data_IF_730283139671
#
_entry.id   IF_730283139671
#
_cell.length_a   1.000
_cell.length_b   1.000
_cell.length_c   1.000
_cell.angle_alpha   90.00
_cell.angle_beta   90.00
_cell.angle_gamma   90.00
#
_symmetry.space_group_name_H-M   'P 1'
#
loop_
_entity.id
_entity.type
_entity.pdbx_description
1 polymer ?
#
# COMPACT_ATOMS: atom_id res chain seq x y z
N UNK A 1 12.00 28.88 -0.61
CA UNK A 1 11.03 27.71 0.20
C UNK A 1 11.02 26.87 -0.96
N UNK A 2 11.79 25.60 -0.79
CA UNK A 2 11.50 24.35 -2.23
C UNK A 2 10.03 24.49 -2.03
N UNK A 3 9.02 24.38 -2.36
CA UNK A 3 7.79 23.72 -2.74
C UNK A 3 7.76 21.99 -3.12
N UNK A 4 7.93 21.37 -1.72
CA UNK A 4 7.90 20.25 -1.90
C UNK A 4 6.97 19.36 -2.66
N UNK A 5 7.08 19.53 -4.05
CA UNK A 5 6.18 18.22 -4.80
C UNK A 5 5.44 17.27 -4.16
N UNK A 6 4.54 16.75 -3.77
CA UNK A 6 3.99 15.85 -3.21
C UNK A 6 4.09 14.84 -3.94
N UNK A 7 4.66 13.45 -2.98
CA UNK A 7 5.17 12.56 -3.91
C UNK A 7 3.83 11.59 -4.77
N UNK A 8 3.88 11.46 -5.85
CA UNK A 8 2.65 10.88 -6.63
C UNK A 8 3.02 9.27 -6.90
N UNK A 9 1.72 7.98 -6.30
CA UNK A 9 1.69 7.06 -6.47
C UNK A 9 0.26 6.26 -6.75
N UNK A 10 0.55 5.70 -7.55
CA UNK A 10 -0.48 4.74 -7.99
C UNK A 10 -1.33 3.68 -7.41
N UNK A 11 -2.70 3.91 -7.68
CA UNK A 11 -3.47 3.13 -6.78
C UNK A 11 -3.49 1.74 -7.55
N UNK A 12 -3.34 0.15 -6.83
CA UNK A 12 -2.60 -0.73 -7.25
C UNK A 12 -4.31 -1.37 -7.83
N UNK A 13 -5.69 -0.63 -7.50
CA UNK A 13 -6.46 -1.44 -7.94
C UNK A 13 -6.49 -0.58 -9.10
N UNK A 14 -7.06 0.38 -9.28
CA UNK A 14 -8.08 1.12 -10.78
C UNK A 14 -6.66 1.98 -11.58
N UNK A 15 -5.23 1.78 -10.90
CA UNK A 15 -4.02 1.69 -11.89
C UNK A 15 -3.83 3.74 -12.13
N UNK A 16 -4.73 4.42 -11.88
CA UNK A 16 -4.49 5.78 -11.60
C UNK A 16 -3.72 6.40 -10.73
N UNK A 17 -2.94 7.82 -10.96
CA UNK A 17 -1.99 8.44 -9.95
C UNK A 17 -2.60 9.33 -8.94
N UNK A 18 -2.17 9.44 -8.09
CA UNK A 18 -2.71 10.53 -6.95
C UNK A 18 -1.60 10.94 -5.89
N UNK A 19 -1.81 11.82 -5.69
CA UNK A 19 -0.87 12.70 -4.34
C UNK A 19 -0.93 11.64 -2.99
N UNK A 20 0.41 10.80 -2.52
CA UNK A 20 1.05 10.74 -1.72
C UNK A 20 -0.32 10.32 -0.31
N UNK A 21 -0.49 11.66 -0.17
CA UNK A 21 -1.73 12.20 1.52
C UNK A 21 -3.20 11.53 1.06
N UNK A 22 -3.57 11.29 -0.48
CA UNK A 22 -4.75 11.24 -1.06
C UNK A 22 -4.99 8.98 -1.06
N UNK A 23 -3.62 8.49 -0.79
CA UNK A 23 -3.56 7.16 -0.83
C UNK A 23 -3.47 6.54 0.93
N UNK A 24 -4.42 5.26 0.96
CA UNK A 24 -4.26 4.65 2.21
C UNK A 24 -3.24 3.46 1.90
N UNK A 25 -1.99 3.47 2.82
CA UNK A 25 -0.86 2.31 2.65
C UNK A 25 -1.46 1.21 3.20
N UNK A 26 -1.35 0.29 2.88
CA UNK A 26 -1.45 -1.08 3.72
C UNK A 26 -0.47 -2.05 3.49
N UNK A 27 0.18 -2.52 4.14
CA UNK A 27 1.09 -2.87 4.79
C UNK A 27 1.06 -4.97 4.97
N UNK A 28 2.00 -6.28 4.88
CA UNK A 28 1.53 -7.40 5.38
C UNK A 28 1.72 -7.22 6.55
N UNK A 29 0.10 -7.96 7.20
CA UNK A 29 0.19 -8.02 8.47
C UNK A 29 1.09 -9.26 9.00
N UNK A 30 1.34 -8.41 10.65
CA UNK A 30 2.38 -9.14 10.89
C UNK A 30 1.94 -11.55 11.41
N UNK A 31 2.94 -12.17 11.37
CA UNK A 31 2.49 -13.59 11.16
C UNK A 31 1.47 -13.92 12.22
N UNK A 32 0.43 -14.15 11.83
CA UNK A 32 -0.61 -15.00 12.92
C UNK A 32 -2.19 -13.92 12.61
N UNK A 33 -1.94 -13.19 12.09
CA UNK A 33 -2.82 -11.94 12.32
C UNK A 33 -3.87 -11.95 10.72
N UNK A 34 -4.87 -12.89 9.96
CA UNK A 34 -5.61 -12.53 9.32
C UNK A 34 -6.37 -11.90 9.09
N UNK A 35 -6.57 -10.89 9.16
CA UNK A 35 -8.03 -10.35 8.60
C UNK A 35 -7.81 -9.83 7.41
N UNK A 36 -9.35 -10.42 6.88
CA UNK A 36 -9.51 -9.81 5.08
C UNK A 36 -8.40 -10.76 4.43
N UNK A 37 -7.58 -9.41 3.37
CA UNK A 37 -6.62 -9.80 2.49
C UNK A 37 -5.15 -9.82 3.15
N UNK A 38 -5.10 -10.21 4.36
CA UNK A 38 -3.77 -10.40 5.06
C UNK A 38 -2.62 -8.95 5.10
N UNK A 39 -3.68 -7.95 4.72
CA UNK A 39 -3.23 -6.35 5.32
C UNK A 39 -3.50 -5.53 6.21
N UNK A 40 -2.35 -4.89 6.68
CA UNK A 40 -3.17 -3.82 7.85
C UNK A 40 -3.01 -2.27 7.16
N UNK A 41 -3.62 -1.95 8.07
CA UNK A 41 -3.88 0.02 7.13
C UNK A 41 -2.82 0.22 7.73
N UNK A 42 -1.68 1.17 7.19
CA UNK A 42 -0.48 1.46 7.66
C UNK A 42 -0.85 3.35 7.39
N UNK A 43 -1.76 4.11 8.41
CA UNK A 43 -2.32 5.35 8.07
C UNK A 43 -0.88 6.35 8.51
N UNK A 44 0.08 5.85 9.31
CA UNK A 44 1.25 6.74 9.12
C UNK A 44 2.06 6.98 8.17
N UNK A 45 1.98 5.70 6.81
CA UNK A 45 2.88 5.24 6.41
C UNK A 45 4.66 5.06 6.63
N UNK A 46 4.33 4.55 8.02
CA UNK A 46 6.26 4.63 8.47
C UNK A 46 6.30 2.85 8.41
N UNK A 47 5.69 2.22 8.51
CA UNK A 47 5.87 0.76 8.67
C UNK A 47 6.94 0.04 7.68
N UNK A 48 7.74 -0.70 8.30
CA UNK A 48 8.58 -1.33 7.15
C UNK A 48 7.97 -2.48 6.41
N UNK A 49 8.56 -2.83 5.33
CA UNK A 49 7.24 -3.92 4.18
C UNK A 49 7.70 -3.21 2.62
N UNK A 50 7.07 -3.37 1.84
CA UNK A 50 6.36 -3.14 0.82
C UNK A 50 5.31 -2.81 1.59
N UNK A 51 4.68 -1.70 0.88
CA UNK A 51 3.43 -0.76 0.55
C UNK A 51 2.42 -1.28 -0.49
N UNK A 52 1.07 -1.44 -0.26
CA UNK A 52 0.79 -1.25 -1.47
C UNK A 52 -0.54 -0.06 -1.25
N UNK A 53 -0.77 0.68 -2.07
CA UNK A 53 -1.61 1.99 -2.03
C UNK A 53 -2.85 1.82 -3.10
N UNK A 54 -3.97 2.20 -1.93
CA UNK A 54 -5.51 2.70 -2.55
C UNK A 54 -6.12 3.94 -2.54
N UNK A 55 -6.41 4.19 -3.01
CA UNK A 55 -7.18 5.45 -3.32
C UNK A 55 -8.46 5.75 -2.54
N UNK A 56 -9.29 6.60 -2.23
CA UNK A 56 -10.37 6.44 -1.36
C UNK A 56 -11.52 6.43 -2.22
N UNK A 57 -11.48 6.29 -3.09
CA UNK A 57 -12.51 5.49 -3.91
C UNK A 57 -13.20 3.96 -3.76
N UNK A 58 -14.92 4.38 -3.29
CA UNK A 58 -15.00 2.85 -2.30
C UNK A 58 -15.11 1.34 -3.90
N UNK A 59 -15.56 1.87 -4.87
CA UNK A 59 -15.46 0.41 -5.55
C UNK A 59 -13.44 -0.42 -5.68
N UNK A 60 -12.31 0.43 -5.64
CA UNK A 60 -11.55 0.53 -5.22
C UNK A 60 -11.18 -0.21 -3.89
N UNK A 61 -11.92 -0.30 -3.00
CA UNK A 61 -11.32 -0.52 -1.75
C UNK A 61 -12.43 -1.41 -1.58
N UNK A 62 -13.37 -1.83 -1.95
CA UNK A 62 -14.26 -3.11 -1.95
C UNK A 62 -13.23 -4.30 -2.72
N UNK A 63 -12.74 -4.09 -4.03
CA UNK A 63 -12.13 -4.55 -5.02
C UNK A 63 -10.20 -4.57 -4.21
N UNK A 64 -10.18 -4.18 -3.55
CA UNK A 64 -9.02 -4.71 -2.45
C UNK A 64 -8.95 -5.72 -1.05
N UNK A 65 -10.14 -5.05 -0.64
CA UNK A 65 -10.83 -6.59 0.31
C UNK A 65 -10.54 -7.71 -0.19
N UNK A 66 -11.49 -8.01 -1.48
CA UNK A 66 -11.40 -9.25 -2.56
C UNK A 66 -9.87 -9.30 -2.44
N UNK A 67 -9.00 -8.94 -2.99
CA UNK A 67 -7.72 -9.49 -3.99
C UNK A 67 -7.14 -9.96 -2.92
N UNK A 68 -6.13 -10.85 -3.08
CA UNK A 68 -4.84 -11.71 -2.19
C UNK A 68 -3.70 -10.99 -2.77
N UNK A 69 -2.83 -10.46 -1.63
CA UNK A 69 -1.36 -9.75 -2.25
C UNK A 69 -0.24 -11.22 -1.34
N UNK A 70 0.38 -11.29 -2.25
CA UNK A 70 0.92 -12.67 -1.72
C UNK A 70 2.16 -11.59 -1.19
N UNK A 71 2.81 -12.06 -0.30
CA UNK A 71 3.64 -11.20 0.65
C UNK A 71 5.48 -11.81 -0.74
N UNK A 72 5.44 -10.60 -1.20
CA UNK A 72 6.36 -10.48 -2.06
C UNK A 72 7.53 -10.06 -1.30
N UNK A 73 8.67 -10.79 -1.03
CA UNK A 73 9.82 -10.75 -0.39
C UNK A 73 10.35 -9.24 -0.96
N UNK A 74 11.08 -8.78 -0.23
CA UNK A 74 11.69 -7.34 -0.73
C UNK A 74 12.89 -7.84 -2.10
N UNK A 75 12.65 -7.08 -3.21
CA UNK A 75 13.59 -7.33 -4.18
C UNK A 75 14.51 -6.53 -3.74
N UNK A 76 16.18 -6.92 -2.61
CA UNK A 76 16.65 -6.00 -2.12
C UNK A 76 17.78 -6.91 -1.40
N UNK A 77 16.96 -7.76 -0.84
CA UNK A 77 18.01 -9.11 -0.33
C UNK A 77 19.01 -9.75 -1.62
N UNK A 78 19.94 -9.25 -1.88
CA UNK A 78 21.21 -10.37 -2.73
C UNK A 78 22.13 -9.35 -3.13
N UNK A 79 22.80 -8.93 -2.63
CA UNK A 79 24.12 -8.73 -2.77
C UNK A 79 25.31 -8.12 -1.29
N UNK A 80 25.91 -9.02 -1.09
CA UNK A 80 27.02 -8.72 0.23
C UNK A 80 27.79 -9.97 -0.04
#
# INVERSE_FOLDING_TARGET
>A
MAERQEPVRMCVVCRRRFAKSQLMRHVPAPEGVVAGNGLEADKAQTRPGRGWYVCDDPHCRERFAGMKFRRKSHKGSKNG
#
